data_IF_686898881084
#
_entry.id   IF_686898881084
#
_cell.length_a   1.000
_cell.length_b   1.000
_cell.length_c   1.000
_cell.angle_alpha   90.00
_cell.angle_beta   90.00
_cell.angle_gamma   90.00
#
_symmetry.space_group_name_H-M   'P 1'
#
loop_
_entity.id
_entity.type
_entity.pdbx_description
1 polymer ?
#
# COMPACT_ATOMS: atom_id res chain seq x y z
N UNK A 1 -0.48 -1.59 22.80
CA UNK A 1 0.74 -2.68 23.03
C UNK A 1 1.52 -1.33 22.18
N UNK A 2 2.78 -0.93 22.35
CA UNK A 2 3.64 -0.01 21.81
C UNK A 2 4.75 -0.92 20.74
N UNK A 3 4.38 -0.59 19.50
CA UNK A 3 5.51 -1.31 18.67
C UNK A 3 6.25 0.17 17.96
N UNK A 4 7.09 0.10 17.78
CA UNK A 4 8.59 0.24 16.92
C UNK A 4 8.86 0.03 15.56
N UNK A 5 8.81 0.69 14.49
CA UNK A 5 9.02 -0.25 13.53
C UNK A 5 10.00 0.65 12.76
N UNK A 6 11.45 0.39 12.33
CA UNK A 6 12.67 1.46 12.11
C UNK A 6 13.02 0.42 11.28
N UNK A 7 13.66 1.14 10.23
CA UNK A 7 14.31 0.93 8.74
C UNK A 7 15.67 1.42 8.33
N UNK A 8 16.17 1.48 7.65
CA UNK A 8 17.50 1.79 7.34
C UNK A 8 17.37 3.42 7.10
N UNK A 9 16.44 3.82 6.35
CA UNK A 9 15.70 5.30 6.22
C UNK A 9 14.08 5.33 6.18
N UNK A 10 14.04 6.52 6.62
CA UNK A 10 12.31 6.78 7.13
C UNK A 10 12.04 8.21 6.40
N UNK A 11 11.30 7.94 5.23
CA UNK A 11 10.86 9.32 4.57
C UNK A 11 9.21 9.61 5.25
N UNK A 12 9.58 10.76 5.40
CA UNK A 12 7.87 11.32 6.15
C UNK A 12 6.84 11.58 5.17
N UNK A 13 7.26 12.00 3.30
CA UNK A 13 6.24 12.55 2.42
C UNK A 13 6.12 14.05 2.77
N UNK A 14 6.77 14.65 3.91
CA UNK A 14 6.60 15.68 4.15
C UNK A 14 7.72 16.50 3.60
N UNK A 15 7.73 17.04 2.26
CA UNK A 15 8.79 18.34 1.38
C UNK A 15 10.08 19.19 2.57
N UNK A 16 9.34 19.21 3.64
CA UNK A 16 10.13 20.47 4.63
C UNK A 16 10.71 19.32 5.61
N UNK A 17 10.44 18.22 5.96
CA UNK A 17 10.81 17.14 6.70
C UNK A 17 12.31 16.46 6.02
N UNK A 18 13.47 16.23 6.03
CA UNK A 18 14.18 15.33 5.38
C UNK A 18 14.15 14.08 5.84
N UNK A 19 14.62 13.05 4.91
CA UNK A 19 14.28 11.65 5.53
C UNK A 19 15.61 11.57 6.32
N UNK A 20 14.92 10.81 7.84
CA UNK A 20 15.89 10.40 8.94
C UNK A 20 16.57 8.78 8.39
N UNK A 21 17.86 9.13 8.40
CA UNK A 21 18.59 7.84 8.50
C UNK A 21 18.10 6.84 9.67
N UNK A 22 18.14 5.50 9.62
CA UNK A 22 17.65 4.70 10.99
C UNK A 22 16.71 5.25 11.80
N UNK A 23 15.60 6.01 10.95
CA UNK A 23 14.51 6.06 11.49
C UNK A 23 13.13 5.33 11.60
N UNK A 24 12.35 5.76 12.49
CA UNK A 24 11.38 4.99 13.00
C UNK A 24 10.08 5.91 13.56
N UNK A 25 9.05 4.87 13.16
CA UNK A 25 7.76 4.79 13.71
C UNK A 25 7.16 4.35 14.82
N UNK A 26 6.55 5.08 15.68
CA UNK A 26 5.61 4.45 17.13
C UNK A 26 4.56 4.62 16.67
N UNK A 27 4.15 3.38 16.86
CA UNK A 27 3.04 2.86 17.09
C UNK A 27 2.14 3.02 18.41
N UNK A 28 1.06 3.16 18.70
CA UNK A 28 0.17 2.71 19.73
C UNK A 28 -1.49 2.15 19.01
N UNK A 29 -1.47 1.23 18.83
CA UNK A 29 -2.68 0.34 18.78
C UNK A 29 -2.86 0.75 17.27
N UNK A 30 -3.72 1.46 16.83
CA UNK A 30 -4.45 1.84 15.39
C UNK A 30 -3.73 3.42 14.96
N UNK A 31 -2.82 3.99 15.93
CA UNK A 31 -2.55 5.51 15.47
C UNK A 31 -0.87 5.96 15.63
N UNK A 32 -0.25 6.70 14.81
CA UNK A 32 1.37 6.72 15.16
C UNK A 32 1.66 7.92 16.33
N UNK A 33 2.18 7.23 17.64
CA UNK A 33 2.18 8.25 18.93
C UNK A 33 3.37 9.39 18.38
N UNK A 34 4.45 9.02 17.77
CA UNK A 34 5.48 9.61 16.92
C UNK A 34 5.97 8.76 16.24
N UNK A 35 7.37 9.90 15.57
CA UNK A 35 8.42 9.20 14.50
C UNK A 35 9.59 10.61 14.37
N UNK A 36 10.71 9.77 14.38
CA UNK A 36 11.96 10.20 14.53
C UNK A 36 12.82 9.23 13.94
N UNK A 37 14.38 9.49 15.04
CA UNK A 37 15.40 8.62 15.10
C UNK A 37 15.15 7.23 15.49
N UNK A 38 15.50 5.81 16.01
CA UNK A 38 15.51 4.86 16.28
C UNK A 38 15.88 4.72 18.06
N UNK A 39 16.80 5.64 18.13
CA UNK A 39 16.93 5.81 19.43
C UNK A 39 16.51 6.85 20.37
N UNK A 40 15.99 7.73 19.71
CA UNK A 40 15.04 8.68 20.86
C UNK A 40 14.07 8.12 21.23
N UNK A 41 13.16 7.18 19.86
CA UNK A 41 11.88 6.74 20.50
C UNK A 41 12.00 5.26 21.61
N UNK A 42 13.32 4.66 21.25
CA UNK A 42 13.40 3.87 21.67
C UNK A 42 14.06 4.23 23.51
N UNK A 43 14.77 4.99 23.73
CA UNK A 43 14.73 5.51 24.94
C UNK A 43 13.91 6.03 25.70
N UNK A 44 12.67 6.80 24.57
CA UNK A 44 11.53 7.40 25.56
C UNK A 44 10.24 5.93 25.23
N UNK A 45 10.33 4.99 24.95
CA UNK A 45 9.77 3.38 25.36
C UNK A 45 10.51 2.41 25.33
N UNK A 46 10.87 1.72 26.06
CA UNK A 46 11.93 1.22 26.28
C UNK A 46 11.43 -0.23 25.97
N UNK A 47 9.95 -0.56 26.67
CA UNK A 47 9.05 -1.16 26.76
C UNK A 47 8.55 -1.73 25.17
N UNK A 48 8.63 -0.69 24.32
CA UNK A 48 8.05 -0.65 22.87
C UNK A 48 8.27 -2.07 22.25
N UNK A 49 7.29 -2.82 21.59
CA UNK A 49 8.14 -3.76 20.88
C UNK A 49 8.70 -3.38 19.52
N UNK A 50 10.17 -3.97 19.52
CA UNK A 50 10.88 -3.35 17.83
C UNK A 50 10.68 -4.25 17.17
N UNK A 51 10.42 -4.19 15.60
CA UNK A 51 10.26 -4.41 14.83
C UNK A 51 11.62 -3.91 13.59
N UNK A 52 12.35 -4.47 13.11
CA UNK A 52 13.44 -3.80 12.15
C UNK A 52 13.12 -4.04 11.16
N UNK A 53 13.02 -3.36 9.88
CA UNK A 53 13.37 -3.67 8.31
C UNK A 53 14.50 -3.12 7.79
N UNK A 54 14.72 -4.23 6.39
CA UNK A 54 15.63 -3.41 5.91
C UNK A 54 14.96 -2.20 4.78
N UNK A 55 15.95 -1.45 4.52
CA UNK A 55 15.68 -0.39 3.25
C UNK A 55 14.87 0.47 3.58
N UNK A 56 13.75 1.05 3.24
CA UNK A 56 13.35 2.27 3.40
C UNK A 56 11.73 2.39 3.98
N UNK A 57 11.33 3.05 5.04
CA UNK A 57 10.17 3.13 5.40
C UNK A 57 9.45 4.69 4.85
N UNK A 58 8.00 4.32 4.43
CA UNK A 58 7.28 5.46 3.75
C UNK A 58 6.13 5.24 4.00
N UNK A 59 4.95 6.60 4.38
CA UNK A 59 3.45 6.63 4.25
C UNK A 59 3.33 5.45 3.11
N UNK A 60 2.24 5.17 3.05
CA UNK A 60 1.33 4.26 1.96
C UNK A 60 1.17 4.60 0.99
N UNK A 61 1.01 4.22 -0.24
CA UNK A 61 0.91 4.52 -1.44
C UNK A 61 -0.47 4.41 -2.03
N UNK A 62 -1.14 5.29 -2.93
CA UNK A 62 -2.52 5.73 -3.43
C UNK A 62 -2.38 4.69 -4.99
N UNK A 63 -2.88 4.09 -5.33
CA UNK A 63 -3.10 3.18 -6.38
C UNK A 63 -4.00 3.72 -7.30
N UNK A 64 -4.14 4.51 -8.36
CA UNK A 64 -4.79 5.28 -8.98
C UNK A 64 -6.10 4.70 -9.56
N UNK A 65 -5.95 3.43 -10.10
CA UNK A 65 -6.96 2.59 -10.77
C UNK A 65 -7.74 1.78 -10.19
N UNK A 66 -8.18 1.91 -9.25
CA UNK A 66 -8.75 1.33 -8.31
C UNK A 66 -9.87 0.19 -9.25
N UNK A 67 -10.94 1.32 -9.69
CA UNK A 67 -12.00 0.84 -10.53
C UNK A 67 -11.07 -0.41 -11.70
N UNK A 68 -9.99 0.11 -12.41
CA UNK A 68 -9.48 -0.96 -13.41
C UNK A 68 -8.97 -2.08 -12.88
N UNK A 69 -8.62 -2.41 -11.68
CA UNK A 69 -7.56 -3.18 -10.91
C UNK A 69 -8.83 -3.85 -10.14
N UNK A 70 -9.63 -3.29 -9.79
CA UNK A 70 -10.75 -4.12 -8.87
C UNK A 70 -12.23 -4.65 -9.29
N UNK A 71 -12.74 -3.71 -10.51
CA UNK A 71 -14.17 -3.75 -10.88
C UNK A 71 -13.74 -4.14 -12.18
N UNK A 72 -12.96 -3.68 -13.33
CA UNK A 72 -12.74 -3.86 -14.39
C UNK A 72 -11.59 -4.96 -15.01
N UNK A 73 -10.91 -6.04 -13.83
CA UNK A 73 -10.35 -7.02 -13.97
C UNK A 73 -10.80 -8.38 -12.83
N UNK A 74 -10.57 -9.33 -13.70
CA UNK A 74 -10.45 -10.78 -12.75
C UNK A 74 -9.49 -11.09 -12.49
N UNK A 75 -8.97 -11.46 -11.16
CA UNK A 75 -7.71 -11.57 -10.56
C UNK A 75 -8.34 -13.14 -10.66
N UNK A 76 -7.48 -14.48 -10.97
CA UNK A 76 -8.51 -15.25 -10.66
C UNK A 76 -7.57 -16.44 -9.48
N UNK A 77 -8.29 -17.22 -9.28
CA UNK A 77 -7.75 -17.91 -7.84
C UNK A 77 -6.68 -18.97 -8.66
N UNK A 78 -5.54 -19.31 -7.59
CA UNK A 78 -4.77 -20.18 -7.86
C UNK A 78 -5.36 -21.28 -8.70
N UNK A 79 -6.42 -21.79 -8.00
CA UNK A 79 -7.17 -23.02 -8.35
C UNK A 79 -7.90 -23.12 -9.89
N UNK A 80 -7.69 -21.81 -10.40
CA UNK A 80 -8.35 -21.42 -11.63
C UNK A 80 -6.85 -21.61 -12.39
N UNK A 81 -5.56 -21.44 -11.99
CA UNK A 81 -4.68 -21.26 -13.48
C UNK A 81 -3.91 -21.88 -14.07
N UNK A 82 -4.57 -23.36 -14.38
CA UNK A 82 -4.35 -24.11 -15.60
C UNK A 82 -5.36 -23.77 -16.47
N UNK A 83 -6.59 -22.63 -16.42
CA UNK A 83 -7.46 -22.68 -17.17
C UNK A 83 -7.49 -21.38 -17.69
N UNK A 84 -7.45 -20.49 -16.82
CA UNK A 84 -7.56 -18.91 -16.98
C UNK A 84 -5.86 -18.18 -16.84
N UNK A 85 -5.01 -18.86 -16.63
CA UNK A 85 -3.29 -18.17 -16.16
C UNK A 85 -3.40 -17.78 -14.86
N UNK A 86 -2.52 -17.21 -14.66
CA UNK A 86 -2.19 -16.38 -13.50
C UNK A 86 -2.43 -14.79 -13.28
N UNK A 87 -2.30 -14.46 -14.47
CA UNK A 87 -2.57 -12.58 -14.84
C UNK A 87 -3.92 -12.64 -14.67
N UNK A 88 -3.87 -11.62 -14.36
CA UNK A 88 -5.59 -10.65 -14.54
C UNK A 88 -6.63 -10.61 -16.06
N UNK A 89 -7.58 -11.13 -15.82
CA UNK A 89 -8.57 -10.70 -17.23
C UNK A 89 -8.97 -9.80 -16.96
N UNK A 90 -8.95 -8.82 -18.66
CA UNK A 90 -9.31 -7.65 -19.18
C UNK A 90 -9.96 -7.65 -19.93
N UNK A 91 -11.03 -6.78 -20.14
CA UNK A 91 -11.64 -6.40 -21.52
C UNK A 91 -12.98 -7.69 -21.97
N UNK A 92 -12.90 -8.15 -23.35
CA UNK A 92 -12.93 -9.63 -23.59
C UNK A 92 -12.83 -10.28 -22.61
N UNK A 93 -11.80 -10.99 -22.64
CA UNK A 93 -11.76 -11.92 -21.75
C UNK A 93 -12.51 -12.12 -20.23
N UNK A 94 -12.72 -10.97 -19.56
CA UNK A 94 -13.44 -10.92 -18.61
C UNK A 94 -14.58 -10.92 -18.91
N UNK A 95 -15.69 -10.22 -19.85
CA UNK A 95 -16.72 -10.50 -20.84
C UNK A 95 -17.24 -11.71 -20.92
N UNK A 96 -16.00 -12.56 -21.23
CA UNK A 96 -16.52 -13.78 -21.77
C UNK A 96 -16.76 -14.98 -20.27
N UNK A 97 -15.74 -14.53 -19.56
CA UNK A 97 -15.78 -15.61 -18.15
C UNK A 97 -17.30 -15.09 -17.89
N UNK A 98 -17.73 -13.83 -17.60
CA UNK A 98 -19.07 -13.18 -16.95
C UNK A 98 -18.64 -13.97 -15.56
N UNK A 99 -18.06 -13.03 -14.89
CA UNK A 99 -17.72 -14.07 -13.48
C UNK A 99 -19.45 -13.69 -12.64
N UNK A 100 -19.71 -14.21 -11.90
CA UNK A 100 -20.83 -14.36 -10.76
C UNK A 100 -20.27 -13.05 -9.48
N UNK A 101 -21.45 -12.40 -8.87
CA UNK A 101 -20.77 -11.69 -7.72
C UNK A 101 -19.76 -12.57 -6.94
N UNK A 102 -20.12 -13.38 -6.75
CA UNK A 102 -19.34 -14.38 -5.56
C UNK A 102 -17.77 -14.65 -6.16
N UNK A 103 -17.44 -14.42 -7.43
CA UNK A 103 -16.20 -14.91 -8.12
C UNK A 103 -15.78 -13.50 -8.38
N UNK A 104 -16.43 -12.25 -8.71
CA UNK A 104 -16.31 -11.11 -8.15
C UNK A 104 -16.01 -10.50 -7.13
N UNK A 105 -15.88 -10.48 -6.03
CA UNK A 105 -15.63 -10.51 -4.72
C UNK A 105 -14.37 -11.39 -4.29
N UNK A 106 -14.41 -12.53 -4.98
CA UNK A 106 -13.02 -13.38 -4.15
C UNK A 106 -11.67 -12.62 -4.90
N UNK A 107 -12.21 -12.16 -6.60
CA UNK A 107 -10.97 -11.43 -7.80
C UNK A 107 -10.60 -10.48 -6.81
N UNK A 108 -11.89 -9.41 -6.26
CA UNK A 108 -11.25 -8.35 -5.32
C UNK A 108 -10.91 -8.04 -4.50
N UNK A 109 -11.10 -8.81 -3.55
CA UNK A 109 -9.87 -9.39 -2.39
C UNK A 109 -8.50 -10.36 -3.05
N UNK A 110 -8.20 -10.96 -3.58
CA UNK A 110 -6.74 -10.97 -4.28
C UNK A 110 -6.58 -9.79 -4.89
N UNK A 111 -6.88 -9.39 -5.84
CA UNK A 111 -6.72 -7.64 -6.16
C UNK A 111 -6.05 -6.56 -4.98
N UNK A 112 -6.82 -6.72 -4.21
CA UNK A 112 -6.41 -5.84 -2.71
C UNK A 112 -5.45 -6.70 -2.15
N UNK A 113 -5.26 -7.98 -1.91
CA UNK A 113 -4.02 -8.58 -1.69
C UNK A 113 -2.65 -8.49 -2.45
N UNK A 114 -2.92 -7.92 -3.55
CA UNK A 114 -1.79 -7.30 -4.44
C UNK A 114 -1.43 -6.38 -4.55
N UNK A 115 -2.48 -5.45 -4.54
CA UNK A 115 -2.32 -4.00 -3.89
C UNK A 115 -1.05 -3.72 -2.81
N UNK A 116 -2.07 -4.34 -1.93
CA UNK A 116 -0.46 -4.83 -0.37
C UNK A 116 0.07 -5.64 -0.51
N UNK A 117 0.77 -5.92 -1.49
CA UNK A 117 2.01 -6.11 -2.13
C UNK A 117 3.13 -5.50 -2.53
N UNK A 118 2.20 -3.93 -2.75
CA UNK A 118 3.18 -2.94 -3.81
C UNK A 118 2.84 -1.63 -2.44
N UNK A 119 2.54 -2.00 -1.52
CA UNK A 119 2.60 -0.93 -0.56
C UNK A 119 1.41 -0.08 -0.53
N UNK A 120 0.04 -0.49 -0.92
CA UNK A 120 -0.71 0.79 -1.67
C UNK A 120 -1.68 0.46 -0.39
N UNK A 121 -2.22 1.53 0.12
CA UNK A 121 -3.00 1.53 1.53
C UNK A 121 -4.36 2.39 1.42
N UNK A 122 -4.47 3.11 -0.37
CA UNK A 122 -5.45 3.63 -0.51
C UNK A 122 -5.53 3.44 -2.65
N UNK A 123 -7.07 3.37 -2.57
CA UNK A 123 -7.24 3.45 -4.26
C UNK A 123 -7.63 4.98 -4.40
N UNK A 124 -7.39 5.31 -6.09
CA UNK A 124 -8.37 6.72 -6.21
C UNK A 124 -9.80 5.89 -7.49
N UNK A 125 -10.76 6.61 -7.39
CA UNK A 125 -12.26 6.58 -8.58
C UNK A 125 -12.93 5.18 -8.14
N UNK A 126 -13.93 6.05 -8.62
CA UNK A 126 -15.54 5.43 -7.87
C UNK A 126 -16.22 3.54 -7.82
N UNK A 127 -15.66 3.16 -6.79
CA UNK A 127 -16.01 1.56 -6.84
C UNK A 127 -18.02 1.74 -6.35
N UNK A 128 -18.31 0.69 -7.18
CA UNK A 128 -19.77 0.55 -7.40
C UNK A 128 -20.31 -0.15 -6.72
N UNK A 129 -19.17 -1.89 -6.91
CA UNK A 129 -19.93 -3.28 -7.16
C UNK A 129 -19.59 -3.44 -5.29
N UNK A 130 -20.88 -3.30 -4.76
CA UNK A 130 -21.10 -3.94 -3.31
C UNK A 130 -19.89 -5.22 -2.97
N UNK A 131 -19.58 -6.11 -3.24
CA UNK A 131 -18.67 -7.17 -3.27
C UNK A 131 -17.23 -6.32 -3.55
N UNK A 132 -16.89 -5.27 -3.97
CA UNK A 132 -16.04 -5.29 -4.14
C UNK A 132 -15.26 -3.96 -3.49
N UNK A 133 -16.38 -2.97 -2.89
CA UNK A 133 -16.20 -1.99 -1.66
C UNK A 133 -16.20 -3.01 -0.16
N UNK A 134 -16.80 -3.80 -0.40
CA UNK A 134 -16.19 -4.68 1.03
C UNK A 134 -15.36 -5.11 0.86
N UNK A 135 -14.61 -5.78 -0.16
CA UNK A 135 -13.07 -6.54 0.03
C UNK A 135 -12.08 -5.14 0.46
N UNK A 136 -12.37 -4.09 -0.18
CA UNK A 136 -11.56 -2.80 0.10
C UNK A 136 -11.69 -2.45 1.79
N UNK A 137 -12.97 -2.44 2.25
CA UNK A 137 -13.24 -1.78 3.66
C UNK A 137 -12.88 -2.96 4.71
N UNK A 138 -13.18 -4.16 4.40
CA UNK A 138 -12.52 -5.43 4.89
C UNK A 138 -10.92 -5.15 5.25
N UNK A 139 -10.29 -5.35 4.34
CA UNK A 139 -8.58 -4.46 4.39
C UNK A 139 -8.72 -3.42 4.80
N UNK A 140 -9.40 -2.56 4.74
CA UNK A 140 -8.84 -1.30 5.31
C UNK A 140 -8.12 -0.05 4.68
N UNK A 141 -8.54 -0.35 3.11
CA UNK A 141 -7.85 0.46 2.01
C UNK A 141 -9.31 2.31 2.21
N UNK A 142 -8.58 2.71 2.26
CA UNK A 142 -8.87 4.27 1.43
C UNK A 142 -9.73 4.31 0.38
N UNK A 143 -10.42 4.59 0.15
CA UNK A 143 -11.02 5.11 -1.35
C UNK A 143 -10.68 6.61 -1.32
N UNK A 144 -10.17 7.23 -2.31
CA UNK A 144 -9.84 8.78 -2.84
C UNK A 144 -11.02 8.78 -3.71
N UNK A 145 -11.06 10.18 -3.82
CA UNK A 145 -11.84 10.61 -5.18
C UNK A 145 -10.88 11.09 -6.22
N UNK A 146 -11.20 10.89 -7.67
CA UNK A 146 -10.13 10.72 -8.49
C UNK A 146 -10.76 12.32 -9.64
N UNK A 147 -10.52 12.92 -9.90
CA UNK A 147 -10.58 14.09 -10.53
C UNK A 147 -10.30 13.63 -11.87
N UNK A 148 -9.25 13.22 -12.12
CA UNK A 148 -9.20 12.98 -13.92
C UNK A 148 -8.37 11.66 -13.89
N UNK A 149 -9.13 10.85 -15.13
CA UNK A 149 -8.45 9.49 -15.24
C UNK A 149 -6.80 9.36 -15.27
N UNK A 150 -6.28 8.39 -14.57
CA UNK A 150 -5.01 8.35 -14.79
C UNK A 150 -4.02 8.12 -16.00
N UNK A 151 -3.15 8.46 -16.09
CA UNK A 151 -2.40 8.90 -17.10
C UNK A 151 -1.51 6.83 -17.81
N UNK A 152 -1.41 6.63 -18.50
CA UNK A 152 -0.86 5.24 -19.01
C UNK A 152 -2.28 3.73 -18.59
N UNK A 153 -1.22 2.64 -18.64
CA UNK A 153 -1.94 1.66 -18.44
C UNK A 153 -2.18 1.16 -17.17
N UNK A 154 -3.43 0.29 -16.58
CA UNK A 154 -3.68 0.35 -15.41
C UNK A 154 -2.29 -0.79 -15.01
N UNK A 155 -1.81 -0.24 -13.61
CA UNK A 155 -0.80 -0.88 -12.90
C UNK A 155 -1.15 -1.18 -11.61
N UNK A 156 -1.03 -2.61 -10.91
CA UNK A 156 -0.34 -2.44 -9.35
C UNK A 156 0.49 -1.68 -8.68
N UNK A 157 1.86 -1.44 -9.30
CA UNK A 157 2.70 -0.42 -8.71
C UNK A 157 2.63 0.50 -9.00
N UNK A 158 2.21 1.49 -8.11
CA UNK A 158 1.85 3.24 -8.23
C UNK A 158 2.85 3.96 -8.28
N UNK A 159 4.29 3.45 -8.84
CA UNK A 159 5.85 4.24 -9.06
C UNK A 159 6.16 3.84 -10.20
N UNK A 160 4.97 2.66 -11.19
CA UNK A 160 5.51 2.71 -12.32
C UNK A 160 5.70 3.71 -13.37
N UNK A 161 6.92 3.63 -14.36
CA UNK A 161 7.19 4.75 -14.92
C UNK A 161 6.81 5.44 -16.26
N UNK A 162 5.80 4.15 -16.58
CA UNK A 162 4.47 4.75 -17.65
C UNK A 162 3.55 5.86 -17.04
N UNK A 163 3.44 5.54 -15.52
CA UNK A 163 2.58 6.59 -15.09
C UNK A 163 3.17 7.38 -14.36
N UNK A 164 4.27 7.99 -14.48
CA UNK A 164 4.89 8.92 -14.80
C UNK A 164 5.34 9.59 -12.95
N UNK A 165 4.71 8.76 -11.71
CA UNK A 165 4.68 9.15 -10.53
C UNK A 165 5.78 9.70 -9.67
N UNK A 166 6.18 9.97 -8.71
CA UNK A 166 7.28 9.65 -8.13
C UNK A 166 6.39 9.87 -6.79
N UNK A 167 7.36 9.21 -5.82
CA UNK A 167 6.85 8.68 -4.65
C UNK A 167 5.90 9.83 -3.82
N UNK A 168 6.48 10.79 -3.67
CA UNK A 168 5.61 12.04 -3.18
C UNK A 168 4.20 12.02 -3.94
N UNK A 169 3.87 12.15 -4.96
CA UNK A 169 2.64 11.73 -5.66
C UNK A 169 1.71 10.94 -5.55
N UNK A 170 2.40 9.71 -5.60
CA UNK A 170 1.76 8.27 -4.77
C UNK A 170 1.59 8.43 -3.25
N UNK A 171 2.34 9.21 -2.74
CA UNK A 171 1.61 9.15 -1.05
C UNK A 171 0.69 9.86 -0.63
N UNK A 172 -0.48 9.05 0.07
CA UNK A 172 -2.08 10.00 0.60
C UNK A 172 -1.69 10.99 0.59
N UNK A 173 -1.17 10.96 2.25
CA UNK A 173 -0.49 11.82 3.20
C UNK A 173 0.69 12.08 3.75
N UNK A 174 1.68 12.90 4.25
CA UNK A 174 2.79 12.68 4.48
C UNK A 174 2.52 11.94 6.01
N UNK A 175 3.67 11.48 6.63
CA UNK A 175 3.53 10.97 8.39
C UNK A 175 2.80 12.29 8.94
N UNK A 176 1.93 12.04 9.73
CA UNK A 176 1.70 13.26 10.81
C UNK A 176 1.91 12.75 12.21
N UNK A 177 2.80 13.92 13.29
CA UNK A 177 2.83 13.69 14.49
C UNK A 177 1.04 14.63 15.39
N UNK A 178 0.02 14.19 14.80
CA UNK A 178 -1.20 14.95 15.41
C UNK A 178 -2.07 13.64 15.78
N UNK A 179 -2.96 14.10 17.18
CA UNK A 179 -3.76 13.01 17.81
C UNK A 179 -4.41 12.26 17.07
N UNK A 180 -4.47 11.25 17.20
CA UNK A 180 -5.27 10.34 16.26
C UNK A 180 -4.67 9.83 15.21
N UNK A 181 -3.48 10.79 14.26
CA UNK A 181 -3.19 10.17 12.94
C UNK A 181 -3.20 8.61 12.90
N UNK A 182 -3.82 8.21 11.72
CA UNK A 182 -3.98 6.81 11.40
C UNK A 182 -2.17 5.82 10.97
N UNK A 183 -2.09 4.80 11.74
CA UNK A 183 -0.65 4.08 12.04
C UNK A 183 -0.51 3.45 10.32
N UNK A 184 -0.56 3.94 9.32
CA UNK A 184 -0.42 3.55 7.76
C UNK A 184 0.58 4.08 7.49
N UNK A 185 1.82 2.81 6.76
CA UNK A 185 2.64 2.96 6.36
C UNK A 185 3.40 1.93 5.61
N UNK A 186 4.28 2.11 4.86
CA UNK A 186 4.87 0.83 3.76
C UNK A 186 6.00 0.96 4.26
N UNK A 187 7.05 -0.69 3.51
CA UNK A 187 8.25 -0.67 3.93
C UNK A 187 8.53 -1.23 3.00
N UNK A 188 10.09 -0.82 1.84
CA UNK A 188 10.67 -1.42 0.48
C UNK A 188 12.19 -1.75 0.90
N UNK A 189 12.28 -2.81 0.37
CA UNK A 189 13.86 -3.39 -0.23
C UNK A 189 14.11 -2.31 -0.92
N UNK A 190 14.60 -1.59 -0.56
CA UNK A 190 14.97 0.08 -1.15
C UNK A 190 16.05 0.66 -0.41
N UNK A 191 17.36 1.18 -1.07
CA UNK A 191 18.41 2.10 -0.09
C UNK A 191 17.50 3.54 0.06
N UNK A 192 17.62 3.58 -0.57
CA UNK A 192 16.21 5.67 -0.67
C UNK A 192 15.19 5.81 -1.83
N UNK A 193 14.85 6.78 -1.51
CA UNK A 193 13.78 7.19 -2.80
C UNK A 193 14.07 7.09 -3.89
N UNK A 194 15.35 7.37 -4.80
CA UNK A 194 15.85 7.07 -6.13
C UNK A 194 15.43 5.61 -6.62
N UNK A 195 16.24 5.03 -5.42
CA UNK A 195 16.25 3.55 -5.73
C UNK A 195 14.92 3.09 -5.69
N UNK A 196 13.91 3.48 -4.87
CA UNK A 196 12.20 3.06 -4.63
C UNK A 196 11.88 3.27 -6.28
N UNK A 197 11.78 4.62 -6.51
CA UNK A 197 11.41 4.76 -7.64
C UNK A 197 12.21 4.49 -8.88
N UNK A 198 13.43 4.12 -9.15
CA UNK A 198 13.97 3.20 -9.75
C UNK A 198 13.34 1.84 -10.26
N UNK A 199 12.72 1.39 -9.18
CA UNK A 199 13.05 -0.25 -9.31
C UNK A 199 11.18 -0.54 -8.96
N UNK A 200 10.38 0.59 -8.55
CA UNK A 200 9.14 0.31 -8.79
C UNK A 200 8.89 -0.27 -7.26
N UNK A 201 6.96 -0.07 -6.59
CA UNK A 201 6.87 -0.36 -5.78
C UNK A 201 6.17 -1.74 -5.15
N UNK A 202 6.95 -2.82 -6.27
CA UNK A 202 6.93 -4.41 -6.28
C UNK A 202 8.46 -4.83 -5.43
N UNK A 203 8.85 -4.01 -4.92
CA UNK A 203 10.35 -4.02 -3.56
C UNK A 203 9.16 -3.85 -2.51
N UNK A 204 8.27 -3.93 -2.46
CA UNK A 204 7.39 -3.47 -0.94
C UNK A 204 7.95 -4.60 -0.45
N UNK A 205 7.92 -4.68 1.05
CA UNK A 205 8.20 -5.88 2.04
C UNK A 205 7.02 -6.17 2.92
N UNK A 206 6.40 -4.71 3.63
CA UNK A 206 5.51 -4.85 4.67
C UNK A 206 4.78 -3.77 4.24
N UNK A 207 3.44 -3.79 4.80
CA UNK A 207 2.15 -2.70 4.14
C UNK A 207 1.34 -2.81 6.03
N UNK A 208 1.60 -1.67 6.25
CA UNK A 208 0.37 -1.43 7.59
C UNK A 208 -0.59 -0.86 7.11
N UNK A 209 -1.89 -0.57 7.69
CA UNK A 209 -2.66 0.13 7.89
C UNK A 209 -3.82 -0.08 9.37
N UNK A 210 -4.13 1.10 9.91
CA UNK A 210 -3.99 1.34 11.15
C UNK A 210 -3.42 0.54 12.44
N UNK A 211 -2.01 0.09 12.18
CA UNK A 211 -1.22 -0.44 13.00
C UNK A 211 -1.05 -2.00 12.55
N UNK A 212 -2.27 -2.51 11.78
CA UNK A 212 -2.11 -4.14 11.25
C UNK A 212 -0.97 -4.65 10.28
N UNK A 213 -0.45 -4.94 10.30
CA UNK A 213 0.85 -5.16 9.25
C UNK A 213 -0.13 -6.80 8.66
N UNK A 214 -0.20 -6.10 7.64
CA UNK A 214 -1.14 -6.58 6.52
C UNK A 214 -1.05 -7.20 4.69
N UNK A 215 0.16 -6.79 4.98
CA UNK A 215 1.22 -7.47 4.19
C UNK A 215 2.59 -7.83 5.06
N UNK A 216 3.11 -8.73 4.36
CA UNK A 216 4.69 -8.90 5.06
C UNK A 216 5.46 -10.20 3.81
N UNK A 217 6.36 -9.75 2.91
CA UNK A 217 7.37 -10.59 2.40
C UNK A 217 7.98 -11.74 2.79
N UNK A 218 7.65 -12.56 2.25
CA UNK A 218 8.61 -13.89 3.09
C UNK A 218 9.99 -14.12 3.01
#
# INVERSE_FOLDING_TARGET
MLTIHTADLLVTGDPHNPPVPGGAVLVDGRTVAAFGSYEELAEASPTARVRRWPGLLTPGLLNPYGPELLEHAYHPDPREADELGTEPLTGEALAALAPTDARRGASARRGVQRMLAHGTVAVAGDLWRPAVLDAVRRAGLTVEERFTDPAGAPTLDPLARDGGRGLREAIVAPLAQVPGAAATFAVFDAPDEAALTARGASCCIATVIDGRLLYRSR
#
